data_IF_231078490929
#
_entry.id   IF_231078490929
#
_cell.length_a   1.000
_cell.length_b   1.000
_cell.length_c   1.000
_cell.angle_alpha   90.00
_cell.angle_beta   90.00
_cell.angle_gamma   90.00
#
_symmetry.space_group_name_H-M   'P 1'
#
loop_
_entity.id
_entity.type
_entity.pdbx_description
1 polymer ?
2 non-polymer ?
#
# COMPACT_ATOMS: atom_id res chain seq x y z
N UNK A 3 -3.36 7.23 15.47
CA UNK A 3 -2.50 6.82 14.36
C UNK A 3 -3.07 5.59 13.70
N UNK A 4 -4.39 5.57 13.48
CA UNK A 4 -5.04 4.36 13.02
C UNK A 4 -4.57 3.99 11.63
N UNK A 5 -4.77 2.73 11.27
CA UNK A 5 -4.37 2.25 9.95
C UNK A 5 -5.59 1.78 9.16
N UNK A 6 -5.40 1.71 7.85
CA UNK A 6 -6.41 1.20 6.92
C UNK A 6 -5.69 0.30 5.93
N UNK A 7 -6.21 -0.91 5.74
CA UNK A 7 -5.63 -1.86 4.79
C UNK A 7 -6.70 -2.29 3.79
N UNK A 8 -6.28 -2.58 2.56
CA UNK A 8 -7.21 -2.92 1.48
C UNK A 8 -6.78 -4.24 0.86
N UNK A 9 -7.74 -5.16 0.66
CA UNK A 9 -7.47 -6.48 0.10
C UNK A 9 -8.27 -6.66 -1.18
N UNK A 10 -7.58 -7.02 -2.25
CA UNK A 10 -8.21 -7.33 -3.53
C UNK A 10 -7.52 -8.54 -4.13
N UNK A 11 -8.22 -9.28 -5.00
CA UNK A 11 -7.58 -10.45 -5.62
C UNK A 11 -6.71 -10.09 -6.81
N UNK A 12 -5.55 -10.74 -6.89
CA UNK A 12 -4.69 -10.57 -8.05
C UNK A 12 -5.33 -10.97 -9.37
N UNK A 13 -6.41 -11.75 -9.33
CA UNK A 13 -7.06 -12.23 -10.55
C UNK A 13 -7.69 -11.09 -11.35
N UNK A 14 -7.94 -9.96 -10.70
CA UNK A 14 -8.39 -8.74 -11.37
C UNK A 14 -7.62 -8.49 -12.67
N UNK A 15 -6.33 -8.83 -12.70
CA UNK A 15 -5.49 -8.50 -13.86
C UNK A 15 -5.73 -9.43 -15.04
N UNK A 16 -6.25 -10.63 -14.80
CA UNK A 16 -6.50 -11.53 -15.91
C UNK A 16 -7.65 -11.04 -16.78
N UNK A 17 -8.57 -10.24 -16.22
CA UNK A 17 -9.71 -9.73 -16.98
C UNK A 17 -9.33 -8.61 -17.93
N UNK A 18 -8.07 -8.19 -17.95
CA UNK A 18 -7.71 -7.08 -18.82
C UNK A 18 -7.61 -7.54 -20.27
N UNK A 19 -7.80 -6.58 -21.18
CA UNK A 19 -7.94 -6.86 -22.60
C UNK A 19 -6.64 -6.77 -23.37
N UNK A 20 -5.62 -6.13 -22.81
CA UNK A 20 -4.33 -5.99 -23.48
C UNK A 20 -3.27 -5.89 -22.41
N UNK A 21 -2.03 -6.33 -22.70
CA UNK A 21 -0.97 -6.25 -21.67
C UNK A 21 -0.78 -4.85 -21.13
N UNK A 22 -0.85 -3.84 -21.97
CA UNK A 22 -0.80 -2.45 -21.51
C UNK A 22 -1.88 -2.18 -20.46
N UNK A 23 -3.14 -2.50 -20.79
CA UNK A 23 -4.23 -2.26 -19.84
C UNK A 23 -4.04 -3.07 -18.56
N UNK A 24 -3.44 -4.25 -18.67
CA UNK A 24 -3.08 -5.03 -17.49
C UNK A 24 -2.22 -4.22 -16.54
N UNK A 25 -1.15 -3.62 -17.07
CA UNK A 25 -0.34 -2.70 -16.29
C UNK A 25 -1.14 -1.50 -15.80
N UNK A 26 -1.87 -0.85 -16.71
CA UNK A 26 -2.58 0.37 -16.33
C UNK A 26 -3.55 0.09 -15.20
N UNK A 27 -4.29 -1.01 -15.28
CA UNK A 27 -5.18 -1.39 -14.20
C UNK A 27 -4.43 -1.44 -12.85
N UNK A 28 -3.29 -2.15 -12.83
CA UNK A 28 -2.49 -2.23 -11.62
C UNK A 28 -2.15 -0.85 -11.10
N UNK A 29 -1.84 0.09 -11.99
CA UNK A 29 -1.59 1.46 -11.59
C UNK A 29 -2.82 2.14 -10.99
N UNK A 30 -4.01 1.79 -11.48
CA UNK A 30 -5.22 2.41 -10.94
C UNK A 30 -5.47 1.94 -9.52
N UNK A 31 -5.11 0.69 -9.22
CA UNK A 31 -5.28 0.19 -7.86
C UNK A 31 -4.37 0.96 -6.91
N UNK A 32 -3.12 1.18 -7.30
CA UNK A 32 -2.17 1.90 -6.44
C UNK A 32 -2.63 3.33 -6.18
N UNK A 33 -3.08 4.03 -7.22
CA UNK A 33 -3.50 5.42 -7.05
C UNK A 33 -4.71 5.51 -6.12
N UNK A 34 -5.65 4.60 -6.26
CA UNK A 34 -6.82 4.67 -5.38
C UNK A 34 -6.42 4.50 -3.92
N UNK A 35 -5.50 3.57 -3.64
CA UNK A 35 -5.05 3.39 -2.26
C UNK A 35 -4.21 4.57 -1.79
N UNK A 36 -3.36 5.11 -2.66
CA UNK A 36 -2.61 6.30 -2.27
C UNK A 36 -3.53 7.50 -2.00
N UNK A 37 -4.62 7.65 -2.77
CA UNK A 37 -5.46 8.84 -2.58
C UNK A 37 -6.10 8.82 -1.21
N UNK A 38 -6.50 7.64 -0.74
CA UNK A 38 -7.18 7.52 0.54
C UNK A 38 -6.23 7.20 1.68
N UNK A 39 -4.93 7.42 1.49
CA UNK A 39 -3.91 7.21 2.53
C UNK A 39 -3.96 5.78 3.08
N UNK A 40 -4.13 4.78 2.20
CA UNK A 40 -4.08 3.40 2.67
C UNK A 40 -2.67 3.06 3.13
N UNK A 41 -2.59 2.30 4.23
CA UNK A 41 -1.32 1.86 4.81
C UNK A 41 -0.83 0.53 4.28
N UNK A 42 -1.74 -0.34 3.85
CA UNK A 42 -1.34 -1.68 3.42
C UNK A 42 -2.28 -2.15 2.33
N UNK A 43 -1.73 -2.75 1.28
CA UNK A 43 -2.53 -3.45 0.28
C UNK A 43 -2.21 -4.93 0.37
N UNK A 44 -3.25 -5.76 0.42
CA UNK A 44 -3.12 -7.20 0.54
C UNK A 44 -3.60 -7.78 -0.78
N UNK A 45 -2.71 -8.42 -1.52
CA UNK A 45 -3.08 -9.10 -2.77
C UNK A 45 -3.25 -10.58 -2.48
N UNK A 46 -4.46 -11.08 -2.60
CA UNK A 46 -4.74 -12.47 -2.24
C UNK A 46 -5.16 -13.29 -3.46
N UNK A 47 -4.83 -14.58 -3.39
CA UNK A 47 -5.12 -15.54 -4.45
C UNK A 47 -6.52 -16.12 -4.25
N UNK A 48 -7.41 -15.82 -5.19
CA UNK A 48 -8.80 -16.26 -5.09
C UNK A 48 -8.95 -17.74 -5.36
N UNK A 49 -8.09 -18.31 -6.20
CA UNK A 49 -8.18 -19.73 -6.55
C UNK A 49 -7.76 -20.62 -5.40
N UNK A 67 -0.77 -18.29 -10.03
CA UNK A 67 -0.40 -17.36 -8.98
C UNK A 67 0.40 -16.18 -9.49
N UNK A 68 0.62 -16.16 -10.81
CA UNK A 68 1.38 -15.09 -11.44
C UNK A 68 0.63 -13.76 -11.48
N UNK A 69 -0.71 -13.77 -11.41
CA UNK A 69 -1.42 -12.50 -11.41
C UNK A 69 -1.16 -11.72 -10.12
N UNK A 70 -1.15 -12.41 -8.98
CA UNK A 70 -0.93 -11.70 -7.73
C UNK A 70 0.50 -11.21 -7.62
N UNK A 71 1.47 -12.01 -8.08
CA UNK A 71 2.86 -11.57 -8.07
C UNK A 71 3.03 -10.31 -8.91
N UNK A 72 2.51 -10.32 -10.14
CA UNK A 72 2.62 -9.13 -10.99
C UNK A 72 1.95 -7.92 -10.34
N UNK A 73 0.74 -8.11 -9.82
CA UNK A 73 0.04 -6.98 -9.19
C UNK A 73 0.84 -6.42 -8.02
N UNK A 74 1.28 -7.29 -7.11
CA UNK A 74 2.09 -6.86 -5.96
C UNK A 74 3.33 -6.12 -6.41
N UNK A 75 4.10 -6.74 -7.32
CA UNK A 75 5.30 -6.09 -7.84
C UNK A 75 5.00 -4.69 -8.36
N UNK A 76 4.01 -4.57 -9.26
CA UNK A 76 3.65 -3.25 -9.79
C UNK A 76 3.30 -2.30 -8.66
N UNK A 77 2.49 -2.74 -7.71
CA UNK A 77 2.20 -1.90 -6.56
C UNK A 77 3.48 -1.45 -5.83
N UNK A 78 4.45 -2.36 -5.62
CA UNK A 78 5.67 -1.97 -4.91
C UNK A 78 6.49 -0.98 -5.74
N UNK A 79 6.51 -1.16 -7.06
CA UNK A 79 7.28 -0.27 -7.91
C UNK A 79 6.73 1.17 -7.83
N UNK A 80 5.41 1.33 -7.94
CA UNK A 80 4.83 2.68 -7.89
C UNK A 80 4.96 3.29 -6.50
N UNK A 81 4.88 2.48 -5.43
CA UNK A 81 5.06 3.03 -4.09
C UNK A 81 6.47 3.58 -3.91
N UNK A 82 7.45 2.97 -4.56
CA UNK A 82 8.84 3.26 -4.27
C UNK A 82 9.28 4.58 -4.91
N UNK A 83 9.77 5.56 -4.12
CA UNK A 83 10.41 6.76 -4.69
C UNK A 83 11.24 6.46 -5.92
N UNK A 84 11.00 7.20 -7.01
CA UNK A 84 11.60 6.89 -8.30
C UNK A 84 13.12 6.79 -8.21
N UNK A 85 13.76 7.68 -7.44
CA UNK A 85 15.22 7.64 -7.35
C UNK A 85 15.73 6.36 -6.67
N UNK A 86 14.84 5.51 -6.17
CA UNK A 86 15.23 4.26 -5.53
C UNK A 86 14.82 3.02 -6.32
N UNK A 87 14.11 3.17 -7.43
CA UNK A 87 13.59 2.00 -8.12
C UNK A 87 14.68 1.23 -8.86
N UNK A 88 15.62 1.94 -9.46
CA UNK A 88 16.75 1.27 -10.08
C UNK A 88 17.45 0.31 -9.10
N UNK A 89 17.54 0.70 -7.82
CA UNK A 89 18.24 -0.18 -6.88
C UNK A 89 17.37 -1.36 -6.44
N UNK A 90 16.08 -1.14 -6.18
CA UNK A 90 15.24 -2.20 -5.64
C UNK A 90 14.58 -3.07 -6.69
N UNK A 91 14.70 -2.74 -7.98
CA UNK A 91 13.95 -3.45 -9.02
C UNK A 91 14.82 -3.71 -10.23
N UNK A 92 15.37 -4.91 -10.36
CA UNK A 92 16.04 -5.27 -11.61
C UNK A 92 15.06 -5.23 -12.78
N UNK A 93 15.62 -5.22 -13.98
CA UNK A 93 14.79 -5.27 -15.17
C UNK A 93 13.90 -6.49 -15.13
N UNK A 94 12.58 -6.26 -15.09
CA UNK A 94 11.60 -7.35 -15.04
C UNK A 94 10.57 -7.22 -16.15
N UNK A 95 10.17 -8.37 -16.71
CA UNK A 95 9.11 -8.42 -17.72
C UNK A 95 7.77 -7.92 -17.17
N UNK A 96 7.53 -8.10 -15.86
CA UNK A 96 6.33 -7.56 -15.23
C UNK A 96 6.30 -6.04 -15.22
N UNK A 97 7.43 -5.38 -15.51
CA UNK A 97 7.50 -3.92 -15.57
C UNK A 97 7.75 -3.42 -17.00
N UNK A 98 7.46 -4.27 -18.01
CA UNK A 98 7.72 -3.92 -19.40
C UNK A 98 6.86 -2.78 -19.90
N UNK A 99 5.79 -2.42 -19.19
CA UNK A 99 4.96 -1.27 -19.53
C UNK A 99 4.91 -0.28 -18.35
N UNK A 100 6.04 -0.05 -17.69
CA UNK A 100 6.03 0.89 -16.57
C UNK A 100 5.67 2.30 -17.04
N UNK A 101 6.24 2.73 -18.17
CA UNK A 101 6.14 4.12 -18.55
C UNK A 101 4.72 4.63 -18.59
N UNK A 102 3.80 3.82 -19.14
CA UNK A 102 2.41 4.20 -19.36
C UNK A 102 1.60 4.21 -18.06
N UNK A 103 2.26 4.52 -16.95
CA UNK A 103 1.63 4.54 -15.64
C UNK A 103 1.32 5.96 -15.23
N UNK A 104 0.64 6.07 -14.09
CA UNK A 104 0.37 7.34 -13.45
C UNK A 104 1.14 7.39 -12.13
N UNK A 105 2.07 8.33 -11.99
CA UNK A 105 2.77 8.50 -10.72
C UNK A 105 1.82 8.66 -9.54
N UNK A 106 2.23 8.12 -8.40
CA UNK A 106 1.43 8.26 -7.17
C UNK A 106 1.45 9.69 -6.66
N UNK A 107 2.58 10.38 -6.84
CA UNK A 107 2.70 11.79 -6.42
C UNK A 107 2.47 11.97 -4.92
N UNK A 108 2.89 10.98 -4.15
CA UNK A 108 2.75 10.98 -2.71
C UNK A 108 3.84 11.81 -2.04
N UNK A 109 3.63 12.23 -0.80
CA UNK A 109 4.59 13.12 -0.13
C UNK A 109 6.02 12.60 -0.09
N UNK A 110 6.26 11.30 -0.16
CA UNK A 110 7.65 10.84 -0.21
C UNK A 110 8.17 10.71 -1.64
N UNK A 111 7.38 11.08 -2.65
CA UNK A 111 7.85 11.14 -4.04
C UNK A 111 8.10 12.61 -4.38
N UNK A 112 9.27 13.08 -4.00
CA UNK A 112 9.59 14.47 -4.25
C UNK A 112 10.82 14.58 -5.13
N UNK A 113 11.02 15.76 -5.71
CA UNK A 113 12.17 16.05 -6.56
C UNK A 113 13.41 16.30 -5.67
N UNK A 114 14.54 16.58 -6.33
CA UNK A 114 15.79 16.77 -5.60
C UNK A 114 15.87 18.17 -4.97
N UNK A 115 15.45 19.20 -5.70
CA UNK A 115 15.46 20.57 -5.17
C UNK A 115 14.23 20.87 -4.32
N UNK A 116 13.72 19.88 -3.59
CA UNK A 116 12.55 20.02 -2.73
C UNK A 116 13.00 19.78 -1.29
N UNK A 117 13.04 20.84 -0.49
CA UNK A 117 13.34 20.70 0.93
C UNK A 117 12.32 19.79 1.59
N UNK A 118 12.81 18.92 2.48
CA UNK A 118 11.92 18.00 3.19
C UNK A 118 12.57 17.60 4.50
N UNK A 119 11.76 17.47 5.54
CA UNK A 119 12.31 17.02 6.83
C UNK A 119 12.68 15.54 6.77
N UNK A 120 11.85 14.73 6.12
CA UNK A 120 12.06 13.31 5.96
C UNK A 120 12.35 12.97 4.50
N UNK A 121 12.95 11.81 4.28
CA UNK A 121 13.34 11.39 2.95
C UNK A 121 13.71 9.90 2.98
N UNK A 122 13.17 9.11 2.06
CA UNK A 122 13.50 7.70 2.04
C UNK A 122 14.92 7.50 1.50
N UNK A 123 15.49 6.32 1.79
CA UNK A 123 16.87 6.10 1.45
C UNK A 123 17.25 4.64 1.32
N UNK A 124 18.36 4.42 0.61
CA UNK A 124 18.96 3.11 0.45
C UNK A 124 20.39 3.21 1.01
N UNK A 125 20.72 2.32 1.95
CA UNK A 125 22.04 2.34 2.55
C UNK A 125 23.07 1.88 1.52
N UNK A 126 23.98 2.78 1.14
CA UNK A 126 24.99 2.58 0.10
C UNK A 126 26.07 1.60 0.54
N UNK A 127 26.95 1.19 -0.38
CA UNK A 127 28.14 0.38 -0.10
C UNK A 127 29.39 1.25 -0.30
N UNK A 128 29.80 1.93 0.76
CA UNK A 128 31.05 2.66 0.80
C UNK A 128 31.71 2.37 2.13
N UNK A 129 33.05 2.34 2.18
CA UNK A 129 33.73 1.94 3.41
C UNK A 129 33.42 2.91 4.55
N UNK A 130 33.48 2.39 5.77
CA UNK A 130 33.26 3.21 6.95
C UNK A 130 33.89 2.52 8.14
N UNK A 131 34.84 3.19 8.81
CA UNK A 131 35.35 2.66 10.05
C UNK A 131 34.19 2.49 11.02
N UNK A 132 34.23 1.49 11.90
CA UNK A 132 33.20 1.38 12.92
C UNK A 132 33.14 2.66 13.73
N UNK A 133 31.96 2.95 14.25
CA UNK A 133 31.66 4.23 14.85
C UNK A 133 31.17 5.28 13.87
N UNK A 134 31.46 5.13 12.58
CA UNK A 134 31.23 6.19 11.61
C UNK A 134 29.91 6.05 10.85
N UNK A 135 28.88 5.49 11.48
CA UNK A 135 27.57 5.37 10.86
C UNK A 135 27.58 4.76 9.48
N UNK A 136 26.58 5.07 8.66
CA UNK A 136 26.49 4.55 7.32
C UNK A 136 26.22 5.69 6.34
N UNK A 137 26.44 5.41 5.06
CA UNK A 137 26.06 6.33 3.99
C UNK A 137 24.74 5.89 3.38
N UNK A 138 23.86 6.86 3.14
CA UNK A 138 22.53 6.58 2.60
C UNK A 138 22.28 7.48 1.39
N UNK A 139 21.87 6.88 0.29
CA UNK A 139 21.40 7.63 -0.87
C UNK A 139 19.95 8.03 -0.62
N UNK A 140 19.72 9.33 -0.42
CA UNK A 140 18.37 9.87 -0.31
C UNK A 140 17.98 10.69 -1.55
N UNK A 141 18.57 10.41 -2.69
CA UNK A 141 18.26 11.14 -3.91
C UNK A 141 18.59 12.61 -3.87
N UNK A 142 19.55 13.02 -3.03
CA UNK A 142 19.92 14.42 -2.96
C UNK A 142 21.19 14.62 -3.77
N UNK A 143 21.69 15.86 -3.83
CA UNK A 143 22.92 16.13 -4.57
C UNK A 143 24.10 15.40 -3.95
N UNK A 144 24.15 15.34 -2.62
CA UNK A 144 25.16 14.58 -1.90
C UNK A 144 24.47 13.49 -1.08
N UNK A 145 25.23 12.43 -0.77
CA UNK A 145 24.70 11.36 0.06
C UNK A 145 24.48 11.86 1.50
N UNK A 146 23.93 10.99 2.34
CA UNK A 146 23.61 11.35 3.73
C UNK A 146 24.37 10.41 4.66
N UNK A 147 25.11 10.98 5.60
CA UNK A 147 25.77 10.19 6.63
C UNK A 147 24.82 10.05 7.82
N UNK A 148 24.68 8.83 8.32
CA UNK A 148 23.71 8.59 9.38
C UNK A 148 24.39 8.16 10.68
N UNK A 149 23.57 8.00 11.72
CA UNK A 149 24.02 7.60 13.04
C UNK A 149 24.46 6.14 13.07
N UNK A 150 23.52 5.25 12.78
CA UNK A 150 23.71 3.83 13.02
C UNK A 150 24.50 3.16 11.89
N UNK A 151 25.07 2.01 12.21
CA UNK A 151 25.81 1.20 11.24
C UNK A 151 24.86 0.09 10.79
N UNK A 152 24.35 0.22 9.57
CA UNK A 152 23.32 -0.68 9.07
C UNK A 152 23.83 -1.41 7.84
N UNK A 153 23.15 -2.51 7.53
CA UNK A 153 23.46 -3.31 6.35
C UNK A 153 23.36 -2.44 5.09
N UNK A 154 24.24 -2.64 4.09
CA UNK A 154 24.22 -1.76 2.91
C UNK A 154 23.31 -2.25 1.79
N UNK A 155 22.05 -1.79 1.77
CA UNK A 155 21.10 -2.22 0.77
C UNK A 155 19.70 -2.31 1.36
N UNK A 156 19.54 -1.69 2.52
CA UNK A 156 18.31 -1.68 3.27
C UNK A 156 17.60 -0.34 3.08
N UNK A 157 16.29 -0.38 2.89
CA UNK A 157 15.52 0.84 2.72
C UNK A 157 15.17 1.42 4.08
N UNK A 158 15.52 2.69 4.30
CA UNK A 158 15.33 3.35 5.59
C UNK A 158 14.68 4.72 5.40
N UNK A 159 14.25 5.27 6.52
CA UNK A 159 13.56 6.57 6.56
C UNK A 159 14.45 7.54 7.31
N UNK A 160 15.06 8.46 6.58
CA UNK A 160 16.05 9.39 7.12
C UNK A 160 15.37 10.70 7.48
N UNK A 161 15.60 11.18 8.70
CA UNK A 161 15.18 12.51 9.12
C UNK A 161 16.40 13.42 9.09
N UNK A 162 16.35 14.45 8.25
CA UNK A 162 17.53 15.26 8.06
C UNK A 162 17.70 16.27 9.17
N UNK A 163 18.96 16.51 9.56
CA UNK A 163 19.24 17.53 10.55
C UNK A 163 18.85 18.91 10.01
N UNK A 164 18.15 19.69 10.85
CA UNK A 164 17.72 21.03 10.48
C UNK A 164 18.92 21.88 10.08
N UNK A 165 19.69 22.32 11.07
CA UNK A 165 20.97 22.98 10.79
C UNK A 165 21.93 21.92 10.29
N UNK A 166 22.14 21.88 8.98
CA UNK A 166 23.19 21.07 8.42
C UNK A 166 24.47 21.89 8.32
N UNK A 167 25.54 21.24 7.86
CA UNK A 167 26.89 21.83 7.84
C UNK A 167 27.16 22.23 6.41
N UNK A 168 26.92 23.48 6.03
CA UNK A 168 26.68 23.80 4.61
C UNK A 168 27.82 23.45 3.64
N UNK A 169 29.04 23.15 4.11
CA UNK A 169 30.15 22.85 3.23
C UNK A 169 30.59 21.39 3.28
N UNK A 170 30.01 20.61 4.18
CA UNK A 170 30.33 19.20 4.30
C UNK A 170 29.99 18.49 3.00
N UNK A 171 30.81 17.49 2.66
CA UNK A 171 30.62 16.72 1.45
C UNK A 171 29.50 15.69 1.58
N UNK A 172 28.85 15.59 2.75
CA UNK A 172 27.63 14.81 2.91
C UNK A 172 26.68 15.57 3.81
N UNK A 173 25.38 15.38 3.58
CA UNK A 173 24.39 15.83 4.55
C UNK A 173 24.35 14.87 5.72
N UNK A 174 23.65 15.28 6.78
CA UNK A 174 23.56 14.49 8.00
C UNK A 174 22.11 14.33 8.41
N UNK A 175 21.80 13.16 8.96
CA UNK A 175 20.48 12.88 9.46
C UNK A 175 20.50 11.58 10.23
N UNK A 176 19.37 11.24 10.82
CA UNK A 176 19.26 10.02 11.61
C UNK A 176 18.14 9.14 11.07
N UNK A 177 18.40 7.83 11.04
CA UNK A 177 17.41 6.83 10.66
C UNK A 177 16.30 6.79 11.71
N UNK A 178 15.06 7.01 11.29
CA UNK A 178 13.92 6.97 12.20
C UNK A 178 12.95 5.89 11.75
N UNK A 179 11.97 5.63 12.59
CA UNK A 179 10.90 4.71 12.23
C UNK A 179 10.23 5.21 10.97
N UNK A 180 9.81 4.29 10.11
CA UNK A 180 9.11 4.68 8.89
C UNK A 180 7.72 5.22 9.18
N UNK A 181 7.16 4.92 10.36
CA UNK A 181 5.87 5.47 10.74
C UNK A 181 5.99 6.85 11.38
N UNK A 182 7.19 7.45 11.38
CA UNK A 182 7.34 8.79 11.96
C UNK A 182 6.75 9.87 11.06
N UNK A 183 7.06 9.92 9.76
CA UNK A 183 6.45 10.96 8.91
C UNK A 183 4.95 11.11 9.07
N UNK A 184 4.21 10.01 9.23
CA UNK A 184 2.76 10.13 9.40
C UNK A 184 2.39 10.46 10.85
N UNK A 185 2.70 9.55 11.78
CA UNK A 185 2.24 9.69 13.16
C UNK A 185 2.91 10.85 13.89
N UNK A 186 3.65 11.68 13.16
CA UNK A 186 4.37 12.75 13.83
C UNK A 186 4.22 14.06 13.07
N UNK A 187 4.22 13.98 11.74
CA UNK A 187 4.15 15.17 10.90
C UNK A 187 2.92 15.18 10.00
N UNK A 188 2.01 14.22 10.15
CA UNK A 188 0.77 14.19 9.38
C UNK A 188 0.91 13.78 7.93
N UNK A 189 2.10 13.37 7.51
CA UNK A 189 2.39 13.11 6.10
C UNK A 189 2.10 11.67 5.73
N UNK A 190 1.30 11.46 4.69
CA UNK A 190 1.16 10.13 4.13
C UNK A 190 2.50 9.70 3.54
N UNK A 191 2.89 8.46 3.85
CA UNK A 191 4.26 8.03 3.54
C UNK A 191 4.26 6.68 2.83
N UNK A 192 3.18 6.35 2.13
CA UNK A 192 3.13 5.14 1.33
C UNK A 192 2.44 3.98 2.02
N UNK A 193 2.19 2.94 1.24
CA UNK A 193 1.67 1.68 1.74
C UNK A 193 2.76 0.63 1.65
N UNK A 194 2.58 -0.46 2.39
CA UNK A 194 3.29 -1.71 2.19
C UNK A 194 2.37 -2.68 1.46
N UNK A 195 2.97 -3.70 0.81
CA UNK A 195 2.20 -4.64 0.01
C UNK A 195 2.43 -6.05 0.51
N UNK A 196 1.36 -6.77 0.79
CA UNK A 196 1.45 -8.10 1.33
C UNK A 196 0.72 -9.07 0.42
N UNK A 197 1.37 -10.19 0.13
CA UNK A 197 0.84 -11.28 -0.67
C UNK A 197 0.14 -12.31 0.23
N UNK A 198 -1.16 -12.51 0.00
CA UNK A 198 -1.91 -13.53 0.73
C UNK A 198 -2.19 -14.70 -0.21
N UNK A 199 -2.20 -15.90 0.33
CA UNK A 199 -2.32 -17.10 -0.51
C UNK A 199 -3.76 -17.58 -0.64
N UNK A 200 -4.66 -17.08 0.20
CA UNK A 200 -6.08 -17.40 0.12
C UNK A 200 -6.83 -16.34 0.93
N UNK A 201 -8.16 -16.48 0.98
CA UNK A 201 -8.94 -15.45 1.65
C UNK A 201 -8.70 -15.47 3.15
N UNK A 202 -8.69 -16.64 3.79
CA UNK A 202 -8.44 -16.66 5.23
C UNK A 202 -7.06 -16.13 5.59
N UNK A 203 -6.09 -16.22 4.68
CA UNK A 203 -4.79 -15.64 4.99
C UNK A 203 -4.83 -14.11 5.02
N UNK A 204 -5.82 -13.48 4.37
CA UNK A 204 -5.98 -12.03 4.50
C UNK A 204 -6.13 -11.64 5.97
N UNK A 205 -6.89 -12.41 6.75
CA UNK A 205 -7.07 -12.10 8.16
C UNK A 205 -5.93 -12.66 9.02
N UNK A 206 -5.64 -13.95 8.85
CA UNK A 206 -4.72 -14.65 9.74
C UNK A 206 -3.31 -14.07 9.70
N UNK A 207 -2.85 -13.64 8.52
CA UNK A 207 -1.49 -13.13 8.34
C UNK A 207 -1.42 -11.61 8.47
N UNK A 208 -2.25 -11.03 9.33
CA UNK A 208 -2.25 -9.59 9.51
C UNK A 208 -0.91 -9.10 10.06
N UNK A 209 -0.43 -7.94 9.63
CA UNK A 209 0.84 -7.42 10.17
C UNK A 209 0.76 -6.92 11.61
N UNK A 210 -0.40 -7.01 12.27
CA UNK A 210 -0.56 -6.46 13.62
C UNK A 210 -0.98 -7.56 14.59
N UNK A 211 -0.49 -7.41 15.81
CA UNK A 211 -0.60 -8.42 16.86
C UNK A 211 -2.05 -8.81 17.09
N UNK A 212 -2.89 -7.83 17.44
CA UNK A 212 -4.29 -8.09 17.76
C UNK A 212 -5.17 -8.20 16.52
N UNK A 213 -4.57 -8.32 15.34
CA UNK A 213 -5.34 -8.45 14.12
C UNK A 213 -6.04 -7.17 13.71
N UNK A 214 -6.95 -7.32 12.74
CA UNK A 214 -7.84 -6.26 12.31
C UNK A 214 -9.07 -6.25 13.22
N UNK A 215 -9.20 -5.25 14.08
CA UNK A 215 -10.39 -5.19 14.92
C UNK A 215 -11.63 -4.67 14.19
N UNK A 216 -11.51 -4.21 12.94
CA UNK A 216 -12.67 -3.88 12.12
C UNK A 216 -12.42 -4.38 10.70
N UNK A 217 -13.34 -5.21 10.20
CA UNK A 217 -13.25 -5.85 8.90
C UNK A 217 -14.52 -5.55 8.12
N UNK A 218 -14.38 -5.02 6.92
CA UNK A 218 -15.50 -4.51 6.13
C UNK A 218 -15.47 -5.18 4.77
N UNK A 219 -16.51 -5.94 4.46
CA UNK A 219 -16.63 -6.59 3.16
C UNK A 219 -17.56 -5.81 2.26
N UNK A 220 -17.27 -5.87 0.97
CA UNK A 220 -18.00 -5.09 -0.03
C UNK A 220 -18.73 -6.03 -0.98
N UNK A 221 -20.02 -5.78 -1.17
CA UNK A 221 -20.81 -6.52 -2.14
C UNK A 221 -22.06 -5.72 -2.47
N UNK A 222 -22.65 -6.03 -3.63
CA UNK A 222 -23.95 -5.44 -3.94
C UNK A 222 -25.07 -6.08 -3.14
N UNK A 223 -24.78 -7.16 -2.42
CA UNK A 223 -25.73 -7.82 -1.55
C UNK A 223 -25.57 -7.44 -0.08
N UNK A 224 -24.62 -6.56 0.23
CA UNK A 224 -24.48 -6.12 1.61
C UNK A 224 -25.53 -5.07 1.97
N UNK A 225 -25.52 -4.69 3.24
CA UNK A 225 -26.42 -3.66 3.71
C UNK A 225 -26.00 -2.29 3.20
N UNK A 226 -26.91 -1.32 3.36
CA UNK A 226 -26.65 0.02 2.87
C UNK A 226 -25.61 0.72 3.74
N UNK A 227 -24.53 1.18 3.12
CA UNK A 227 -23.47 1.84 3.86
C UNK A 227 -23.99 2.99 4.71
N UNK A 228 -25.05 3.67 4.25
CA UNK A 228 -25.57 4.84 4.96
C UNK A 228 -26.07 4.48 6.36
N UNK A 229 -26.51 3.24 6.55
CA UNK A 229 -27.00 2.80 7.85
C UNK A 229 -25.90 2.20 8.73
N UNK A 230 -24.80 1.78 8.13
CA UNK A 230 -23.73 1.14 8.88
C UNK A 230 -23.19 2.07 9.96
N UNK A 231 -22.87 1.50 11.12
CA UNK A 231 -22.22 2.24 12.20
C UNK A 231 -20.90 1.55 12.52
N UNK A 232 -19.81 2.26 12.32
CA UNK A 232 -18.49 1.69 12.51
C UNK A 232 -18.08 1.83 13.97
N UNK A 233 -17.62 0.76 14.61
CA UNK A 233 -17.12 0.87 15.98
C UNK A 233 -15.72 1.47 16.02
N UNK A 234 -15.37 2.00 17.17
CA UNK A 234 -14.02 2.52 17.35
C UNK A 234 -13.00 1.43 17.00
N UNK A 235 -11.89 1.84 16.39
CA UNK A 235 -10.95 0.88 15.87
C UNK A 235 -9.59 1.51 15.77
N UNK A 236 -8.59 0.65 15.54
CA UNK A 236 -7.20 1.01 15.32
C UNK A 236 -6.62 0.44 14.04
N UNK A 237 -7.11 -0.71 13.57
CA UNK A 237 -6.62 -1.30 12.33
C UNK A 237 -7.84 -1.79 11.53
N UNK A 238 -8.12 -1.16 10.41
CA UNK A 238 -9.29 -1.51 9.63
C UNK A 238 -8.87 -2.13 8.31
N UNK A 239 -9.65 -3.10 7.86
CA UNK A 239 -9.42 -3.80 6.60
C UNK A 239 -10.72 -3.77 5.80
N UNK A 240 -10.69 -3.11 4.63
CA UNK A 240 -11.78 -3.19 3.66
C UNK A 240 -11.39 -4.21 2.59
N UNK A 241 -12.29 -5.15 2.30
CA UNK A 241 -11.98 -6.27 1.41
C UNK A 241 -12.89 -6.24 0.19
N UNK A 242 -12.28 -6.43 -0.98
CA UNK A 242 -12.92 -6.33 -2.29
C UNK A 242 -12.75 -7.65 -3.03
N UNK A 243 -13.79 -8.08 -3.74
CA UNK A 243 -13.72 -9.29 -4.51
C UNK A 243 -13.29 -9.02 -5.94
N UNK A 244 -13.34 -10.07 -6.75
CA UNK A 244 -12.98 -9.94 -8.15
C UNK A 244 -14.18 -10.02 -9.05
N UNK A 245 -13.96 -10.50 -10.28
CA UNK A 245 -15.05 -10.68 -11.22
C UNK A 245 -16.21 -11.45 -10.61
N UNK A 246 -15.91 -12.53 -9.89
CA UNK A 246 -16.93 -13.40 -9.30
C UNK A 246 -17.33 -13.00 -7.87
N UNK A 247 -16.86 -11.85 -7.39
CA UNK A 247 -17.19 -11.42 -6.06
C UNK A 247 -16.40 -12.17 -4.98
N UNK A 248 -16.63 -11.74 -3.73
CA UNK A 248 -15.97 -12.38 -2.60
C UNK A 248 -16.43 -13.81 -2.41
N UNK A 249 -17.51 -14.23 -3.07
CA UNK A 249 -17.99 -15.60 -2.91
C UNK A 249 -16.99 -16.61 -3.43
N UNK A 250 -16.13 -16.22 -4.38
CA UNK A 250 -15.28 -17.17 -5.06
C UNK A 250 -14.07 -17.53 -4.22
N UNK A 251 -13.38 -16.52 -3.67
CA UNK A 251 -12.31 -16.79 -2.74
C UNK A 251 -12.80 -17.52 -1.50
N UNK A 252 -14.06 -17.32 -1.14
CA UNK A 252 -14.62 -18.04 0.01
C UNK A 252 -14.84 -19.50 -0.29
N UNK A 253 -15.50 -19.81 -1.41
CA UNK A 253 -15.76 -21.20 -1.75
C UNK A 253 -14.45 -21.94 -2.03
N UNK A 254 -13.50 -21.25 -2.67
CA UNK A 254 -12.25 -21.89 -3.03
C UNK A 254 -11.43 -22.26 -1.80
N UNK A 255 -11.50 -21.45 -0.76
CA UNK A 255 -10.62 -21.64 0.39
C UNK A 255 -11.08 -22.82 1.22
N UNK A 256 -10.25 -23.86 1.40
CA UNK A 256 -10.69 -25.01 2.20
C UNK A 256 -10.91 -24.68 3.67
N UNK A 257 -10.19 -23.68 4.19
CA UNK A 257 -10.35 -23.26 5.58
C UNK A 257 -11.74 -22.72 5.88
N UNK A 258 -12.41 -22.13 4.91
CA UNK A 258 -13.54 -21.27 5.26
C UNK A 258 -14.84 -22.03 5.55
N UNK A 259 -15.46 -22.61 4.52
CA UNK A 259 -16.67 -23.42 4.68
C UNK A 259 -17.82 -22.61 5.26
N UNK A 260 -18.26 -21.63 4.48
CA UNK A 260 -19.41 -20.80 4.79
C UNK A 260 -20.30 -20.72 3.55
N UNK A 261 -21.55 -20.34 3.76
CA UNK A 261 -22.54 -20.23 2.68
C UNK A 261 -22.66 -18.80 2.15
N UNK A 262 -22.46 -17.79 2.99
CA UNK A 262 -22.62 -16.41 2.57
C UNK A 262 -21.50 -15.53 3.16
N UNK A 263 -20.80 -14.75 2.35
CA UNK A 263 -19.61 -14.06 2.83
C UNK A 263 -19.84 -13.06 3.95
N UNK A 264 -21.08 -12.64 4.25
CA UNK A 264 -21.24 -11.60 5.27
C UNK A 264 -20.67 -12.00 6.62
N UNK A 265 -20.56 -13.30 6.89
CA UNK A 265 -20.16 -13.78 8.20
C UNK A 265 -18.67 -13.69 8.45
N UNK A 266 -17.86 -13.43 7.43
CA UNK A 266 -16.41 -13.30 7.59
C UNK A 266 -16.01 -11.88 7.93
N UNK A 267 -16.95 -10.96 8.02
CA UNK A 267 -16.64 -9.56 8.19
C UNK A 267 -17.48 -9.00 9.32
N UNK A 268 -16.95 -7.97 9.96
CA UNK A 268 -17.75 -7.25 10.94
C UNK A 268 -18.92 -6.55 10.25
N UNK A 269 -18.75 -6.16 8.99
CA UNK A 269 -19.74 -5.42 8.24
C UNK A 269 -19.67 -5.85 6.78
N UNK A 270 -20.84 -5.98 6.16
CA UNK A 270 -20.97 -6.35 4.75
C UNK A 270 -21.84 -5.26 4.08
N UNK A 271 -21.21 -4.36 3.34
CA UNK A 271 -21.89 -3.15 2.87
C UNK A 271 -21.93 -3.10 1.35
N UNK A 272 -23.09 -2.72 0.82
CA UNK A 272 -23.27 -2.14 -0.51
C UNK A 272 -23.05 -0.64 -0.39
N UNK A 273 -22.04 -0.13 -1.09
CA UNK A 273 -21.69 1.29 -1.02
C UNK A 273 -22.14 2.09 -2.23
N UNK A 274 -23.06 1.58 -3.05
CA UNK A 274 -23.65 2.35 -4.15
C UNK A 274 -25.09 1.90 -4.26
N UNK A 275 -25.99 2.55 -3.52
CA UNK A 275 -27.41 2.25 -3.68
C UNK A 275 -27.85 2.60 -5.09
N UNK A 276 -28.66 1.71 -5.68
CA UNK A 276 -29.24 1.95 -6.98
C UNK A 276 -28.22 2.20 -8.07
N UNK A 277 -27.19 1.36 -8.15
CA UNK A 277 -26.22 1.51 -9.23
C UNK A 277 -26.93 1.46 -10.59
N UNK A 278 -26.40 2.21 -11.55
CA UNK A 278 -26.96 2.23 -12.89
C UNK A 278 -26.32 1.26 -13.86
N UNK A 279 -25.25 0.57 -13.43
CA UNK A 279 -24.60 -0.47 -14.19
C UNK A 279 -24.71 -1.80 -13.44
N UNK A 280 -24.88 -2.90 -14.19
CA UNK A 280 -25.03 -4.23 -13.57
C UNK A 280 -23.88 -4.57 -12.63
N UNK A 281 -22.68 -4.08 -12.92
CA UNK A 281 -21.47 -4.46 -12.20
C UNK A 281 -20.56 -3.26 -12.04
N UNK A 282 -20.01 -3.12 -10.83
CA UNK A 282 -18.97 -2.15 -10.55
C UNK A 282 -17.65 -2.91 -10.49
N UNK A 283 -16.74 -2.57 -11.38
CA UNK A 283 -15.45 -3.22 -11.36
C UNK A 283 -14.68 -2.86 -10.10
N UNK A 284 -13.72 -3.73 -9.77
CA UNK A 284 -13.00 -3.64 -8.50
C UNK A 284 -12.31 -2.30 -8.37
N UNK A 285 -11.60 -1.87 -9.41
CA UNK A 285 -10.91 -0.59 -9.36
C UNK A 285 -11.92 0.57 -9.24
N UNK A 286 -13.13 0.42 -9.78
CA UNK A 286 -14.13 1.45 -9.52
C UNK A 286 -14.70 1.31 -8.13
N UNK A 287 -14.93 0.07 -7.69
CA UNK A 287 -15.51 -0.16 -6.37
C UNK A 287 -14.64 0.42 -5.26
N UNK A 288 -13.31 0.38 -5.40
CA UNK A 288 -12.42 0.89 -4.35
C UNK A 288 -12.60 2.41 -4.15
N UNK A 289 -12.55 3.18 -5.23
CA UNK A 289 -12.76 4.62 -5.11
C UNK A 289 -14.13 4.95 -4.51
N UNK A 290 -15.18 4.27 -4.98
CA UNK A 290 -16.53 4.50 -4.44
C UNK A 290 -16.61 4.06 -2.98
N UNK A 291 -16.00 2.93 -2.64
CA UNK A 291 -16.19 2.41 -1.29
C UNK A 291 -15.41 3.23 -0.28
N UNK A 292 -14.17 3.56 -0.62
CA UNK A 292 -13.35 4.32 0.32
C UNK A 292 -13.91 5.72 0.51
N UNK A 293 -14.38 6.34 -0.58
CA UNK A 293 -15.09 7.59 -0.44
C UNK A 293 -16.30 7.42 0.48
N UNK A 294 -17.11 6.38 0.26
CA UNK A 294 -18.34 6.23 1.03
C UNK A 294 -18.08 5.87 2.49
N UNK A 295 -16.88 5.40 2.81
CA UNK A 295 -16.54 5.00 4.17
C UNK A 295 -15.64 5.98 4.90
N UNK A 296 -14.86 6.78 4.17
CA UNK A 296 -14.00 7.81 4.75
C UNK A 296 -14.64 8.60 5.89
N UNK A 297 -15.87 9.13 5.76
CA UNK A 297 -16.46 9.81 6.93
C UNK A 297 -16.44 8.96 8.19
N UNK A 298 -17.01 7.76 8.15
CA UNK A 298 -17.03 6.92 9.35
C UNK A 298 -15.66 6.46 9.78
N UNK A 299 -14.76 6.23 8.82
CA UNK A 299 -13.41 5.80 9.16
C UNK A 299 -12.64 6.87 9.91
N UNK A 300 -12.72 8.13 9.48
CA UNK A 300 -12.03 9.20 10.19
C UNK A 300 -12.55 9.29 11.62
N UNK A 301 -13.87 9.36 11.77
CA UNK A 301 -14.44 9.63 13.09
C UNK A 301 -14.25 8.45 14.05
N UNK A 302 -14.30 7.21 13.53
CA UNK A 302 -14.18 6.07 14.43
C UNK A 302 -12.73 5.84 14.87
N UNK A 303 -11.76 6.20 14.04
CA UNK A 303 -10.36 6.01 14.40
C UNK A 303 -9.75 7.20 15.12
X LIG B 1 -20.89 -10.50 -10.06
X LIG B 1 -20.13 -10.20 -8.86
X LIG B 1 -19.76 -8.72 -8.80
X LIG B 1 -18.28 -8.44 -9.03
X LIG B 1 -17.91 -6.68 -8.87
X LIG B 1 -20.92 -10.61 -7.60
X LIG B 1 -22.13 -10.85 -7.66
X LIG B 1 -20.37 -10.68 -6.50
X LIG B 1 -16.25 -6.84 -8.14
X LIG B 1 -16.14 -6.33 -6.70
X LIG B 1 -16.46 -4.96 -6.55
X LIG B 1 -17.06 -7.07 -5.74
X LIG B 1 -16.47 -8.27 -5.29
X LIG B 1 -17.25 -6.09 -4.61
X LIG B 1 -16.19 -6.22 -3.67
X LIG B 1 -17.13 -4.74 -5.32
X LIG B 1 -18.49 -4.16 -5.54
X LIG B 1 -19.26 -4.22 -6.67
X LIG B 1 -20.45 -3.58 -6.44
X LIG B 1 -20.43 -3.11 -5.18
X LIG B 1 -21.34 -2.38 -4.41
X LIG B 1 -22.51 -2.02 -4.89
X LIG B 1 -21.01 -2.05 -3.09
X LIG B 1 -19.80 -2.42 -2.56
X LIG B 1 -18.89 -3.14 -3.32
X LIG B 1 -19.21 -3.47 -4.60
#
# INVERSE_FOLDING_TARGET
XRPYTLSVALPGSILDNAQSPELRTYLAGQIARACAIFCVDEIVVFDEEGQDAKTVEGEFTGVGKKGQACVQLARILQYLECPQYLRKAFFPKHQDLQFAGLLNPLDSPHHMRQDEESEFREGIVVDRPTRPGHGSFVNCGMKKEVKIDKNLEPGLRVTVRLNQQQHPDCKTYHGKVVSSQDPRTKAGLYWGYTVRLASCLSAVFAEAPFQDGYDLTIGTSERGSDVASAQLPNFRHALVVFGGLQGLEAGADADPNLEVAEPSVLFDLYVNTCPGQGSRTIRTEEAILISLAALQPGLIQAGARHT
SAH N CA CB CG SD C O OXT C5' C4' O4' C3' O3' C2' O2' C1' N9 C8 N7 C5 C6 N6 N1 C2 N3 C4
#
